data_IF_266919458883
#
_entry.id   IF_266919458883
#
_cell.length_a   1.000
_cell.length_b   1.000
_cell.length_c   1.000
_cell.angle_alpha   90.00
_cell.angle_beta   90.00
_cell.angle_gamma   90.00
#
_symmetry.space_group_name_H-M   'P 1'
#
loop_
_entity.id
_entity.type
_entity.pdbx_description
1 polymer ?
#
# COMPACT_ATOMS: atom_id res chain seq x y z
N UNK A 1 4.16 -9.12 24.16
CA UNK A 1 3.25 -8.89 22.89
C UNK A 1 3.98 -8.85 21.90
N UNK A 2 3.75 -9.45 20.67
CA UNK A 2 4.82 -9.11 19.52
C UNK A 2 3.54 -7.89 18.47
N UNK A 3 4.14 -7.17 18.27
CA UNK A 3 2.94 -6.33 17.20
C UNK A 3 3.48 -6.51 15.60
N UNK A 4 3.01 -6.72 15.03
CA UNK A 4 2.80 -7.16 13.47
C UNK A 4 2.98 -6.00 12.78
N UNK A 5 2.34 -4.72 12.90
CA UNK A 5 2.25 -3.56 12.63
C UNK A 5 2.22 -2.02 13.48
N UNK A 6 2.91 -1.10 12.97
CA UNK A 6 3.00 0.38 13.70
C UNK A 6 3.08 1.01 12.18
N UNK A 7 1.22 1.99 12.79
CA UNK A 7 0.42 2.27 11.69
C UNK A 7 0.99 3.76 12.02
N UNK A 8 0.60 4.89 11.27
CA UNK A 8 0.68 6.16 11.51
C UNK A 8 2.26 6.71 11.73
N UNK A 9 3.28 5.87 10.92
CA UNK A 9 4.76 5.68 11.40
C UNK A 9 5.53 7.33 10.33
N UNK A 10 4.79 8.24 9.89
CA UNK A 10 5.70 9.10 9.19
C UNK A 10 6.23 10.40 10.05
N UNK A 11 5.94 10.32 11.54
CA UNK A 11 6.58 10.84 12.57
C UNK A 11 7.73 10.22 12.91
N UNK A 12 8.01 8.87 12.71
CA UNK A 12 9.24 7.89 13.27
C UNK A 12 10.49 8.42 12.68
N UNK A 13 11.11 8.29 13.99
CA UNK A 13 12.34 8.68 13.25
C UNK A 13 13.53 7.22 13.30
N UNK A 14 14.71 7.69 12.14
CA UNK A 14 15.12 6.54 11.49
C UNK A 14 16.09 5.55 12.60
N UNK A 15 15.94 5.09 13.62
CA UNK A 15 16.46 4.57 14.66
C UNK A 15 15.31 3.87 15.05
N UNK A 16 14.10 4.36 15.29
CA UNK A 16 13.25 3.44 15.82
C UNK A 16 12.53 2.72 14.47
N UNK A 17 12.89 3.30 13.39
CA UNK A 17 12.42 1.89 11.98
C UNK A 17 13.23 1.37 11.66
N UNK A 18 14.87 1.43 12.14
CA UNK A 18 15.71 -0.36 11.75
C UNK A 18 15.07 -1.13 13.13
N UNK A 19 15.08 -0.54 14.35
CA UNK A 19 14.40 -1.28 15.37
C UNK A 19 13.12 -2.32 15.32
N UNK A 20 12.11 -1.24 14.48
CA UNK A 20 11.01 -2.25 13.93
C UNK A 20 11.14 -3.72 12.96
N UNK A 21 12.07 -2.82 11.70
CA UNK A 21 13.02 -3.91 10.99
C UNK A 21 13.58 -5.04 11.41
N UNK A 22 13.82 -4.60 12.32
CA UNK A 22 14.94 -6.19 13.01
C UNK A 22 13.66 -6.35 13.92
N UNK A 23 12.75 -6.23 14.68
CA UNK A 23 12.05 -6.98 15.27
C UNK A 23 10.86 -7.89 14.23
N UNK A 24 10.86 -7.24 12.90
CA UNK A 24 10.21 -7.51 11.86
C UNK A 24 8.71 -7.18 11.99
N UNK A 25 8.51 -6.18 12.55
CA UNK A 25 7.45 -4.87 12.75
C UNK A 25 7.70 -4.43 10.96
N UNK A 26 6.06 -4.73 10.11
CA UNK A 26 5.56 -3.60 9.35
C UNK A 26 5.58 -2.23 9.51
N UNK A 27 6.08 -1.16 8.79
CA UNK A 27 5.65 0.15 8.84
C UNK A 27 4.62 0.40 7.71
N UNK A 28 3.63 0.92 8.79
CA UNK A 28 2.03 1.62 8.23
C UNK A 28 2.19 2.96 8.02
N UNK A 29 2.18 3.66 6.75
CA UNK A 29 2.07 4.85 6.63
C UNK A 29 0.72 5.03 5.90
N UNK A 30 -0.04 6.04 6.05
CA UNK A 30 -1.17 6.52 5.54
C UNK A 30 -1.41 8.02 5.00
N UNK A 31 -0.73 7.96 3.63
CA UNK A 31 -0.03 9.15 2.78
C UNK A 31 -1.16 10.28 2.49
N UNK A 32 -2.64 10.09 2.54
CA UNK A 32 -4.10 10.72 3.08
C UNK A 32 -3.74 11.63 4.07
N UNK A 33 -3.65 11.05 5.47
CA UNK A 33 -3.29 12.41 6.25
C UNK A 33 -2.29 13.34 6.13
N UNK A 34 -0.92 13.19 5.59
CA UNK A 34 -0.12 14.04 5.27
C UNK A 34 -0.65 15.39 4.11
N UNK A 35 -1.13 14.37 3.52
CA UNK A 35 -2.16 15.23 1.74
C UNK A 35 -3.28 15.86 2.91
N UNK A 36 -4.10 15.61 3.37
CA UNK A 36 -5.15 16.46 4.12
C UNK A 36 -4.86 17.56 5.15
N UNK A 37 -3.72 16.92 5.45
CA UNK A 37 -3.37 17.96 6.87
C UNK A 37 -2.21 18.84 6.62
N UNK A 38 -1.89 19.05 5.06
CA UNK A 38 -0.53 19.86 4.67
C UNK A 38 0.52 19.39 5.46
N UNK A 39 1.17 18.07 6.31
CA UNK A 39 2.33 17.47 7.41
C UNK A 39 3.32 17.19 6.18
N UNK A 40 4.50 16.85 7.03
CA UNK A 40 5.57 16.85 6.18
C UNK A 40 5.23 15.08 5.43
N UNK A 41 5.85 15.09 4.74
CA UNK A 41 6.09 13.70 3.71
C UNK A 41 7.50 12.62 4.18
N UNK A 42 7.07 11.21 4.99
CA UNK A 42 8.27 10.53 4.89
C UNK A 42 9.43 10.65 3.83
N UNK A 43 10.45 10.67 3.74
CA UNK A 43 11.49 9.79 2.65
C UNK A 43 11.30 8.44 2.16
N UNK A 44 10.04 8.18 1.37
CA UNK A 44 10.08 6.86 1.15
C UNK A 44 11.53 6.09 0.51
N UNK A 45 11.64 7.18 -0.27
CA UNK A 45 12.82 5.88 -0.89
C UNK A 45 14.39 5.68 -0.29
N UNK A 46 14.45 6.86 0.97
CA UNK A 46 15.27 6.16 2.62
C UNK A 46 14.70 4.85 2.54
N UNK A 47 13.65 4.92 3.23
CA UNK A 47 13.02 3.03 3.45
C UNK A 47 13.33 2.85 2.58
N UNK A 48 13.13 2.12 1.15
CA UNK A 48 13.36 1.13 0.23
C UNK A 48 15.09 1.00 0.03
N UNK A 49 16.17 2.15 -0.04
CA UNK A 49 17.11 2.25 0.43
C UNK A 49 17.56 0.91 1.60
N UNK A 50 17.18 1.24 2.91
CA UNK A 50 17.14 0.62 4.24
C UNK A 50 17.04 -0.98 3.98
N UNK A 51 16.04 -1.09 3.08
CA UNK A 51 15.19 -2.57 2.60
C UNK A 51 13.88 -2.62 4.46
N UNK A 52 13.73 -1.41 4.57
CA UNK A 52 12.40 -1.48 5.57
C UNK A 52 10.95 -1.67 4.82
N UNK A 53 10.60 -2.70 5.00
CA UNK A 53 9.30 -3.31 4.81
C UNK A 53 8.22 -2.26 5.31
N UNK A 54 7.51 -1.86 4.23
CA UNK A 54 6.44 -1.01 4.44
C UNK A 54 5.11 -1.20 3.69
N UNK A 55 4.16 -0.61 4.33
CA UNK A 55 2.75 -0.55 3.99
C UNK A 55 2.14 0.62 3.55
N UNK A 56 0.79 1.06 2.93
CA UNK A 56 0.64 1.93 3.13
C UNK A 56 -1.41 1.79 3.21
N UNK A 57 -2.14 2.65 3.71
CA UNK A 57 -3.89 2.33 4.06
C UNK A 57 -4.65 3.79 3.31
N UNK A 58 -5.46 3.80 3.24
CA UNK A 58 -6.10 5.43 2.66
C UNK A 58 -6.34 5.88 4.22
N UNK A 59 -6.58 5.52 5.57
CA UNK A 59 -6.78 6.54 6.75
C UNK A 59 -8.32 7.45 6.31
N UNK A 60 -9.33 6.37 5.81
CA UNK A 60 -10.58 6.72 5.62
C UNK A 60 -11.45 7.34 7.05
N UNK A 61 -11.39 8.76 7.41
CA UNK A 61 -12.15 9.56 8.85
C UNK A 61 -12.65 10.45 8.01
N UNK A 62 -13.48 10.82 8.79
CA UNK A 62 -14.20 12.43 8.79
C UNK A 62 -13.37 13.61 8.15
N UNK A 63 -11.67 13.76 8.72
CA UNK A 63 -10.70 14.46 8.32
C UNK A 63 -10.11 14.25 7.26
N UNK A 64 -10.31 12.98 6.30
CA UNK A 64 -9.50 12.95 5.62
C UNK A 64 -10.63 11.58 4.64
N UNK A 65 -10.96 12.21 3.75
CA UNK A 65 -12.37 11.31 3.02
C UNK A 65 -11.67 10.36 1.42
N UNK A 66 -10.29 9.72 1.53
CA UNK A 66 -10.07 9.43 0.65
C UNK A 66 -10.06 7.94 0.52
N UNK A 67 -10.47 7.20 -0.22
CA UNK A 67 -11.01 5.93 -0.89
C UNK A 67 -10.37 5.18 -1.89
N UNK A 68 -9.18 5.83 -1.85
CA UNK A 68 -8.38 5.24 -3.23
C UNK A 68 -7.13 5.25 -3.13
N UNK A 69 -6.50 3.71 -3.13
CA UNK A 69 -5.26 3.21 -3.17
C UNK A 69 -4.31 3.92 -4.37
N UNK A 70 -5.33 3.83 -5.45
CA UNK A 70 -4.24 3.86 -6.58
C UNK A 70 -3.95 5.76 -6.83
N UNK A 71 -5.20 6.53 -6.30
CA UNK A 71 -4.94 7.84 -5.98
C UNK A 71 -3.65 8.25 -4.54
N UNK A 72 -3.48 7.38 -3.97
CA UNK A 72 -2.53 7.79 -2.81
C UNK A 72 -1.12 6.86 -3.23
N UNK A 73 -0.80 6.04 -4.01
CA UNK A 73 0.32 5.78 -4.73
C UNK A 73 0.61 6.87 -5.99
N UNK A 74 -0.49 7.63 -6.43
CA UNK A 74 -0.23 8.48 -7.23
C UNK A 74 0.61 9.57 -6.73
N UNK A 75 0.34 10.10 -5.70
CA UNK A 75 0.61 11.27 -5.11
C UNK A 75 2.41 10.66 -4.54
N UNK A 76 2.62 9.53 -3.86
CA UNK A 76 3.87 8.74 -3.56
C UNK A 76 5.07 8.77 -4.49
N UNK A 77 4.07 8.23 -6.42
CA UNK A 77 4.84 8.25 -7.31
C UNK A 77 5.33 9.92 -7.84
N UNK A 78 4.04 10.86 -7.93
CA UNK A 78 4.42 12.31 -8.73
C UNK A 78 5.34 13.42 -7.70
N UNK A 79 4.91 13.27 -6.08
CA UNK A 79 5.40 13.79 -5.11
C UNK A 79 6.62 13.15 -3.68
N UNK A 80 7.12 12.06 -3.97
CA UNK A 80 8.02 11.57 -3.09
C UNK A 80 8.75 10.88 -3.82
N UNK A 81 8.75 11.10 -5.33
CA UNK A 81 9.50 10.22 -6.67
C UNK A 81 9.58 8.78 -5.82
N UNK A 82 8.43 8.12 -5.63
CA UNK A 82 8.94 6.70 -5.32
C UNK A 82 8.28 5.82 -6.93
N UNK A 83 9.16 4.79 -6.63
CA UNK A 83 8.91 3.88 -7.74
C UNK A 83 7.45 3.17 -8.06
N UNK A 84 7.07 3.16 -9.21
CA UNK A 84 5.60 2.54 -9.32
C UNK A 84 5.68 0.89 -8.83
N UNK A 85 6.44 0.07 -9.42
CA UNK A 85 6.67 -0.92 -8.42
C UNK A 85 6.74 -0.86 -6.72
N UNK A 86 7.56 -0.15 -5.94
CA UNK A 86 7.46 -0.02 -5.06
C UNK A 86 6.05 0.22 -4.12
N UNK A 87 5.26 1.17 -4.95
CA UNK A 87 4.08 1.47 -4.81
C UNK A 87 2.99 0.76 -4.44
N UNK A 88 3.27 -0.58 -5.76
CA UNK A 88 2.48 -1.45 -6.28
C UNK A 88 2.98 -2.68 -4.97
N UNK A 89 3.87 -3.17 -4.14
CA UNK A 89 4.65 -4.11 -3.51
C UNK A 89 3.68 -3.20 -1.71
N UNK A 90 3.79 -2.14 -1.78
CA UNK A 90 3.74 -1.79 -0.39
C UNK A 90 1.54 -1.34 -0.41
N UNK A 91 1.56 -1.85 -1.36
CA UNK A 91 -0.45 -1.97 -1.45
C UNK A 91 -0.71 -2.75 -1.70
N UNK A 92 -0.09 -4.01 -2.00
CA UNK A 92 -0.25 -5.40 -1.60
C UNK A 92 -0.05 -6.64 -1.33
N UNK A 93 1.31 -6.29 -1.68
CA UNK A 93 2.14 -7.65 -0.77
C UNK A 93 2.47 -7.44 0.49
N UNK A 94 3.03 -5.98 0.98
CA UNK A 94 3.63 -5.84 1.98
C UNK A 94 2.30 -6.09 3.59
N UNK A 95 1.92 -5.14 2.60
CA UNK A 95 -0.15 -5.56 3.85
C UNK A 95 -0.71 -6.42 3.92
N UNK A 96 -0.48 -7.67 2.97
CA UNK A 96 -0.77 -9.13 3.07
C UNK A 96 -0.22 -9.71 4.39
N UNK A 97 0.76 -9.55 4.85
CA UNK A 97 1.61 -9.52 5.67
C UNK A 97 0.83 -10.05 7.30
N UNK A 98 0.35 -8.82 7.69
CA UNK A 98 -0.09 -8.13 8.97
C UNK A 98 -1.87 -8.29 8.96
N UNK A 99 -2.30 -8.87 7.50
CA UNK A 99 -3.92 -8.78 6.97
C UNK A 99 -3.96 -10.32 6.98
N UNK A 100 -4.02 -11.38 7.45
CA UNK A 100 -3.93 -12.87 6.91
C UNK A 100 -5.22 -12.70 6.60
N UNK A 101 -5.62 -13.65 5.47
CA UNK A 101 -7.26 -14.25 4.80
C UNK A 101 -7.46 -15.15 5.84
N UNK A 102 -9.04 -15.03 6.40
CA UNK A 102 -9.65 -16.14 6.96
C UNK A 102 -9.55 -17.60 6.93
N UNK A 103 -9.45 -17.81 5.45
CA UNK A 103 -9.11 -19.54 4.63
C UNK A 103 -7.98 -19.54 5.42
N UNK A 104 -7.04 -19.19 5.58
CA UNK A 104 -5.71 -19.26 5.99
C UNK A 104 -4.50 -19.37 4.49
N UNK A 105 -5.55 -19.25 3.41
CA UNK A 105 -5.02 -19.21 2.21
C UNK A 105 -3.98 -17.65 2.20
N UNK A 106 -2.55 -17.68 1.37
CA UNK A 106 -2.05 -16.20 1.01
C UNK A 106 -2.82 -15.87 0.12
N UNK A 107 -2.33 -14.62 -0.49
CA UNK A 107 -2.61 -13.35 -0.69
C UNK A 107 -1.91 -12.19 -0.94
N UNK A 108 -2.54 -11.43 -1.67
CA UNK A 108 -0.79 -9.90 -2.03
C UNK A 108 0.27 -10.76 -3.21
N UNK A 109 -0.48 -11.76 -4.02
CA UNK A 109 0.42 -12.15 -5.00
C UNK A 109 0.08 -13.06 -6.13
N UNK A 110 0.18 -13.19 -7.11
CA UNK A 110 0.19 -14.18 -8.06
C UNK A 110 0.81 -15.58 -8.45
N UNK A 111 0.35 -16.33 -7.43
CA UNK A 111 0.91 -17.72 -7.15
C UNK A 111 0.08 -18.54 -6.88
N UNK A 112 0.27 -20.09 -7.63
CA UNK A 112 -0.20 -21.10 -7.21
C UNK A 112 -0.50 -21.71 -6.00
N UNK A 113 -1.62 -21.69 -5.71
CA UNK A 113 -2.06 -21.80 -3.95
C UNK A 113 -2.86 -20.72 -3.57
N UNK A 114 -2.40 -19.23 -3.82
CA UNK A 114 -3.10 -17.91 -3.46
C UNK A 114 -4.48 -17.54 -3.75
N UNK A 115 -5.28 -17.40 -3.00
CA UNK A 115 -6.39 -16.58 -3.12
C UNK A 115 -6.37 -15.84 -4.41
N UNK A 116 -7.08 -15.85 -5.51
CA UNK A 116 -7.26 -14.87 -6.79
C UNK A 116 -8.57 -13.93 -6.23
N UNK A 117 -7.68 -13.31 -5.26
CA UNK A 117 -8.52 -11.26 -5.41
C UNK A 117 -7.34 -10.14 -5.65
N UNK A 118 -7.69 -10.15 -6.87
CA UNK A 118 -7.56 -9.55 -8.25
C UNK A 118 -8.20 -8.11 -9.14
N UNK A 119 -7.65 -7.08 -9.14
CA UNK A 119 -8.20 -5.90 -10.02
C UNK A 119 -7.48 -6.31 -11.22
N UNK A 120 -8.70 -6.19 -11.85
CA UNK A 120 -8.56 -6.14 -13.50
C UNK A 120 -8.38 -4.48 -13.76
N UNK A 121 -6.51 -4.43 -14.38
CA UNK A 121 -7.04 -3.14 -14.89
C UNK A 121 -7.34 -2.37 -16.40
N UNK A 122 -7.72 -1.41 -16.32
CA UNK A 122 -8.26 -0.95 -17.48
C UNK A 122 -6.70 -0.14 -18.96
N UNK A 123 -5.89 -1.30 -18.40
CA UNK A 123 -4.88 -0.57 -19.55
C UNK A 123 -3.87 -2.07 -19.84
N UNK A 124 -3.13 -2.27 -20.89
CA UNK A 124 -1.81 -2.64 -21.21
C UNK A 124 -0.32 -2.55 -20.34
N UNK A 125 -0.55 -1.22 -19.97
CA UNK A 125 0.48 -0.53 -19.27
C UNK A 125 0.30 -0.75 -17.80
N UNK A 126 0.89 -1.96 -16.97
CA UNK A 126 0.52 -1.63 -15.35
C UNK A 126 1.14 -0.70 -14.50
N UNK A 127 1.80 0.01 -15.10
CA UNK A 127 1.95 1.24 -14.47
C UNK A 127 1.01 2.00 -13.82
N UNK A 128 0.02 2.07 -15.28
CA UNK A 128 -1.26 2.72 -15.22
C UNK A 128 -2.36 2.98 -13.74
N UNK A 129 -1.72 1.79 -13.15
CA UNK A 129 -2.96 1.64 -12.16
C UNK A 129 -2.73 2.73 -10.77
N UNK A 130 -1.31 3.43 -11.00
CA UNK A 130 -1.09 4.52 -10.02
C UNK A 130 -0.79 5.86 -11.09
N UNK A 131 -0.88 6.06 -12.50
CA UNK A 131 -0.93 6.82 -13.25
C UNK A 131 -1.72 8.08 -13.29
N UNK A 132 -3.43 7.73 -12.88
CA UNK A 132 -4.17 8.23 -13.27
C UNK A 132 -5.19 8.30 -11.97
N UNK A 133 -4.88 9.67 -11.54
CA UNK A 133 -5.48 9.80 -10.40
C UNK A 133 -7.05 10.51 -9.95
N UNK A 134 -7.62 10.57 -10.90
CA UNK A 134 -8.65 11.06 -11.12
C UNK A 134 -9.87 10.23 -11.18
N UNK A 135 -9.93 8.96 -11.35
CA UNK A 135 -10.78 7.69 -11.76
C UNK A 135 -10.18 6.64 -11.61
N UNK A 136 -11.03 5.39 -11.06
CA UNK A 136 -10.70 4.04 -10.85
C UNK A 136 -10.30 3.94 -12.11
N UNK A 137 -8.75 2.96 -12.16
CA UNK A 137 -8.22 2.44 -13.17
C UNK A 137 -8.25 1.06 -13.90
N UNK A 138 -9.25 0.48 -12.71
CA UNK A 138 -9.90 -0.86 -13.09
C UNK A 138 -11.35 -1.06 -13.65
N UNK A 139 -11.43 -2.16 -14.28
CA UNK A 139 -12.37 -2.56 -15.18
C UNK A 139 -13.14 -3.89 -14.66
N UNK A 140 -12.56 -4.33 -13.26
CA UNK A 140 -13.28 -5.13 -12.55
C UNK A 140 -12.60 -5.55 -11.60
N UNK A 141 -13.15 -6.29 -10.69
CA UNK A 141 -12.75 -7.00 -9.19
C UNK A 141 -12.78 -8.37 -9.46
N UNK A 142 -11.95 -8.99 -8.88
CA UNK A 142 -12.09 -10.55 -8.71
C UNK A 142 -12.04 -10.89 -7.06
N UNK A 143 -12.76 -11.45 -6.54
CA UNK A 143 -13.24 -11.96 -4.99
C UNK A 143 -12.99 -13.49 -5.07
N UNK A 144 -12.01 -14.06 -4.19
CA UNK A 144 -12.20 -15.51 -4.32
C UNK A 144 -12.43 -16.72 -5.63
N UNK A 145 -11.48 -15.64 -6.78
CA UNK A 145 -11.77 -16.38 -8.01
C UNK A 145 -13.20 -15.79 -8.39
N UNK A 146 -13.94 -15.21 -8.37
CA UNK A 146 -15.68 -14.81 -8.56
C UNK A 146 -15.21 -13.45 -9.35
N UNK A 147 -15.35 -13.14 -10.50
CA UNK A 147 -15.32 -11.82 -11.23
C UNK A 147 -16.69 -10.97 -11.32
N UNK A 148 -16.46 -9.39 -11.03
CA UNK A 148 -17.11 -8.75 -10.94
C UNK A 148 -16.91 -7.38 -11.64
N UNK A 149 -17.65 -6.93 -13.05
CA UNK A 149 -17.34 -5.88 -13.18
C UNK A 149 -17.71 -4.29 -12.74
N UNK A 150 -16.55 -3.37 -12.94
CA UNK A 150 -17.08 -2.32 -12.82
C UNK A 150 -18.17 -1.41 -13.86
#
# INVERSE_FOLDING_TARGET
MKVESADHAHHTNDEARAKMKDAGVNTGFLPGTPYSMGEQWPNFNKMINDDIVWSIATDFNPNNQILSIPFLSSLLVSRCGVDPLATLVCSTRNPAITTPHPSGLEHGKIEVGSIANLNILDSKNWESWCTRPSHSPFIGTMLEGKYYSH
#
